data_IF_729181090166
#
_entry.id   IF_729181090166
#
_cell.length_a   1.000
_cell.length_b   1.000
_cell.length_c   1.000
_cell.angle_alpha   90.00
_cell.angle_beta   90.00
_cell.angle_gamma   90.00
#
_symmetry.space_group_name_H-M   'P 1'
#
loop_
_entity.id
_entity.type
_entity.pdbx_description
1 polymer ?
#
# COMPACT_ATOMS: atom_id res chain seq x y z
N UNK A 1 8.23 2.08 -65.40
CA UNK A 1 8.57 1.49 -63.81
C UNK A 1 10.04 0.98 -64.01
N UNK A 2 10.88 0.63 -63.42
CA UNK A 2 11.92 0.31 -63.50
C UNK A 2 11.98 -0.94 -61.92
N UNK A 3 12.59 -1.52 -62.77
CA UNK A 3 12.67 -3.11 -61.55
C UNK A 3 14.06 -3.00 -61.27
N UNK A 4 14.11 -2.94 -60.18
CA UNK A 4 15.95 -3.46 -59.40
C UNK A 4 15.66 -4.36 -58.79
N UNK A 5 16.37 -5.35 -59.00
CA UNK A 5 16.50 -6.72 -58.10
C UNK A 5 17.30 -6.87 -56.44
N UNK A 6 18.14 -5.32 -56.83
CA UNK A 6 19.09 -5.32 -55.64
C UNK A 6 19.51 -3.69 -55.61
N UNK A 7 19.79 -3.23 -54.81
CA UNK A 7 20.27 -1.78 -54.44
C UNK A 7 21.27 -1.92 -53.54
N UNK A 8 22.55 -1.33 -54.06
CA UNK A 8 23.59 -1.17 -53.05
C UNK A 8 24.09 -0.02 -53.38
N UNK A 9 24.03 0.62 -51.90
CA UNK A 9 24.45 1.97 -52.10
C UNK A 9 25.43 2.35 -50.77
N UNK A 10 26.90 3.13 -51.33
CA UNK A 10 27.71 3.22 -50.39
C UNK A 10 27.69 4.35 -49.95
N UNK A 11 26.72 5.34 -49.89
CA UNK A 11 26.70 6.86 -49.07
C UNK A 11 25.24 7.16 -48.93
N UNK A 12 23.95 6.30 -49.06
CA UNK A 12 22.76 6.45 -48.94
C UNK A 12 21.67 6.44 -49.99
N UNK A 13 20.25 6.63 -49.66
CA UNK A 13 19.61 6.67 -50.41
C UNK A 13 18.88 8.25 -49.73
N UNK A 14 18.61 9.04 -50.61
CA UNK A 14 18.22 10.28 -50.15
C UNK A 14 17.26 10.61 -51.14
N UNK A 15 15.74 11.06 -50.20
CA UNK A 15 14.91 11.46 -51.53
C UNK A 15 15.23 13.17 -52.18
N UNK A 16 14.38 13.79 -52.75
CA UNK A 16 14.69 14.69 -53.58
C UNK A 16 14.60 16.43 -52.50
N UNK A 17 13.78 15.75 -52.21
CA UNK A 17 13.45 17.17 -51.14
C UNK A 17 12.71 16.70 -49.41
N UNK A 18 12.76 17.33 -48.66
CA UNK A 18 11.98 17.20 -47.55
C UNK A 18 10.84 16.86 -47.63
N UNK A 19 10.38 15.71 -46.68
CA UNK A 19 9.25 15.07 -46.85
C UNK A 19 8.64 14.70 -48.39
N UNK A 20 9.52 14.61 -49.45
CA UNK A 20 9.86 14.01 -51.03
C UNK A 20 9.24 12.69 -51.07
N UNK A 21 9.40 11.76 -50.32
CA UNK A 21 9.48 10.18 -50.68
C UNK A 21 9.29 9.36 -49.15
N UNK A 22 8.53 8.38 -49.78
CA UNK A 22 8.28 7.53 -48.31
C UNK A 22 8.93 5.96 -48.97
N UNK A 23 9.07 5.24 -47.65
CA UNK A 23 9.56 3.71 -48.10
C UNK A 23 8.48 3.15 -47.83
N UNK A 24 8.02 2.46 -48.75
CA UNK A 24 7.17 1.16 -48.93
C UNK A 24 5.50 2.10 -49.08
N UNK A 25 4.41 1.59 -49.54
CA UNK A 25 3.00 2.03 -49.56
C UNK A 25 2.24 1.42 -48.94
N UNK A 26 0.68 1.61 -48.93
CA UNK A 26 -0.07 1.06 -47.92
C UNK A 26 -0.20 -0.96 -48.67
N UNK A 27 -0.28 -0.56 -49.67
CA UNK A 27 -0.46 -1.73 -50.42
C UNK A 27 1.01 -2.19 -51.09
N UNK A 28 1.97 -2.16 -50.44
CA UNK A 28 3.55 -2.51 -50.75
C UNK A 28 4.47 -2.46 -49.64
N UNK A 29 4.45 -2.53 -48.55
CA UNK A 29 5.09 -2.62 -47.33
C UNK A 29 6.44 -3.30 -47.30
N UNK A 30 7.81 -2.80 -46.62
CA UNK A 30 9.01 -3.68 -46.38
C UNK A 30 8.38 -5.11 -45.32
N UNK A 31 9.08 -6.21 -45.27
CA UNK A 31 8.78 -7.34 -44.26
C UNK A 31 9.36 -6.94 -43.62
N UNK A 32 10.66 -6.05 -43.38
CA UNK A 32 12.03 -5.92 -42.17
C UNK A 32 12.49 -4.80 -42.37
N UNK A 33 13.50 -4.28 -41.01
CA UNK A 33 14.09 -3.45 -41.68
C UNK A 33 15.35 -3.82 -40.61
N UNK A 34 16.78 -3.94 -41.28
CA UNK A 34 17.42 -4.28 -39.94
C UNK A 34 18.52 -3.50 -40.60
N UNK A 35 18.62 -2.72 -38.62
CA UNK A 35 19.75 -1.79 -38.82
C UNK A 35 21.04 -2.59 -37.56
N UNK A 36 21.75 -1.73 -37.98
CA UNK A 36 22.89 -1.88 -37.17
C UNK A 36 23.26 -1.30 -35.78
N UNK A 37 23.87 -2.20 -34.66
CA UNK A 37 24.25 -1.75 -33.46
C UNK A 37 24.45 0.10 -33.41
N UNK A 38 24.01 0.57 -32.42
CA UNK A 38 23.93 2.08 -32.47
C UNK A 38 23.01 2.64 -33.36
N UNK A 39 22.51 1.98 -34.13
CA UNK A 39 21.41 2.94 -34.98
C UNK A 39 20.47 3.83 -34.23
N UNK A 40 20.16 4.86 -34.98
CA UNK A 40 19.02 6.13 -34.65
C UNK A 40 18.37 6.01 -35.73
N UNK A 41 16.75 5.83 -34.98
CA UNK A 41 15.63 6.28 -36.05
C UNK A 41 15.47 7.38 -36.00
N UNK A 42 15.76 9.24 -36.16
CA UNK A 42 15.43 10.20 -36.15
C UNK A 42 14.39 10.79 -36.67
N UNK A 43 13.28 11.55 -36.16
CA UNK A 43 11.81 11.75 -36.19
C UNK A 43 12.16 13.25 -35.90
N UNK A 44 11.09 14.32 -36.79
CA UNK A 44 10.76 15.13 -36.68
C UNK A 44 12.02 16.56 -37.33
N UNK A 45 11.89 17.67 -38.10
CA UNK A 45 12.49 18.22 -39.01
C UNK A 45 13.62 18.50 -38.55
N UNK A 46 13.59 18.52 -36.59
CA UNK A 46 15.08 18.99 -36.51
C UNK A 46 15.73 17.91 -35.31
N UNK A 47 14.81 16.61 -35.74
CA UNK A 47 15.48 15.53 -35.53
C UNK A 47 15.62 15.34 -33.87
N UNK A 48 14.20 16.10 -33.06
CA UNK A 48 14.38 16.31 -31.22
C UNK A 48 13.84 14.98 -30.89
N UNK A 49 13.29 14.28 -31.72
CA UNK A 49 12.53 13.15 -31.04
C UNK A 49 13.49 11.85 -31.71
N UNK A 50 14.13 11.06 -30.78
CA UNK A 50 15.19 9.88 -31.34
C UNK A 50 14.83 9.03 -30.67
N UNK A 51 14.83 7.13 -32.02
CA UNK A 51 15.02 5.65 -30.75
C UNK A 51 16.73 5.54 -31.34
N UNK A 52 17.04 5.07 -30.35
CA UNK A 52 18.42 4.60 -30.91
C UNK A 52 18.32 3.18 -30.13
N UNK A 53 19.28 2.10 -30.57
CA UNK A 53 19.86 1.14 -30.47
C UNK A 53 20.75 1.29 -29.79
N UNK A 54 20.46 0.68 -28.20
CA UNK A 54 21.91 0.32 -27.49
C UNK A 54 22.24 -1.06 -27.30
N UNK A 55 23.38 -1.19 -27.77
CA UNK A 55 23.58 -3.06 -28.38
C UNK A 55 23.38 -3.65 -26.68
N UNK A 56 23.34 -5.07 -27.12
CA UNK A 56 22.90 -5.81 -26.40
C UNK A 56 22.32 -5.37 -24.66
N UNK A 57 21.52 -4.39 -25.13
CA UNK A 57 20.88 -3.40 -24.10
C UNK A 57 19.12 -3.61 -24.62
N UNK A 58 19.29 -2.69 -25.17
CA UNK A 58 17.39 -1.94 -25.37
C UNK A 58 17.61 -0.82 -26.44
N UNK A 59 16.37 -0.08 -26.34
CA UNK A 59 15.49 0.72 -27.26
C UNK A 59 16.01 2.36 -26.38
N UNK A 60 16.61 2.61 -26.64
CA UNK A 60 16.50 4.15 -25.67
C UNK A 60 15.43 5.28 -27.32
N UNK A 61 14.53 6.10 -26.35
CA UNK A 61 13.74 7.64 -26.51
C UNK A 61 14.78 7.88 -25.84
N UNK A 62 15.21 9.54 -26.22
CA UNK A 62 15.83 10.65 -25.87
C UNK A 62 15.22 11.66 -24.95
N UNK A 63 16.21 12.11 -24.46
CA UNK A 63 15.59 12.96 -23.06
C UNK A 63 14.50 13.76 -23.49
N UNK A 64 13.19 13.89 -22.93
CA UNK A 64 12.24 13.99 -22.27
C UNK A 64 11.16 14.00 -23.35
N UNK A 65 11.54 12.53 -24.55
CA UNK A 65 10.60 12.23 -25.08
C UNK A 65 9.38 11.35 -24.45
N UNK A 66 8.88 11.07 -24.91
CA UNK A 66 7.33 10.69 -24.03
C UNK A 66 6.63 9.59 -25.01
N UNK A 67 6.74 8.54 -24.58
CA UNK A 67 5.33 7.52 -25.23
C UNK A 67 4.34 7.76 -25.13
N UNK A 68 3.50 8.17 -26.19
CA UNK A 68 2.24 8.58 -25.82
C UNK A 68 1.29 7.58 -26.58
N UNK A 69 0.03 7.38 -26.05
CA UNK A 69 -1.16 6.57 -26.01
C UNK A 69 -2.61 7.39 -26.45
N UNK A 70 -3.16 7.51 -27.65
CA UNK A 70 -4.22 7.87 -27.52
C UNK A 70 -4.18 9.04 -27.79
N UNK A 71 -3.76 10.07 -26.45
CA UNK A 71 -3.64 11.41 -26.60
C UNK A 71 -2.16 12.11 -25.75
N UNK A 72 -1.83 13.18 -25.32
CA UNK A 72 -0.94 13.77 -24.58
C UNK A 72 -1.21 13.51 -23.23
N UNK A 73 -1.84 13.28 -22.58
CA UNK A 73 -2.33 12.92 -21.14
C UNK A 73 -1.96 11.40 -20.88
N UNK A 74 -2.04 10.68 -21.61
CA UNK A 74 -2.01 9.21 -21.94
C UNK A 74 -0.18 8.47 -22.39
N UNK A 75 0.72 8.67 -20.87
CA UNK A 75 1.78 8.16 -21.39
C UNK A 75 2.72 7.71 -20.47
N UNK A 76 4.07 7.37 -21.09
CA UNK A 76 5.24 6.71 -20.00
C UNK A 76 6.54 7.47 -20.37
N UNK A 77 6.71 8.32 -19.35
CA UNK A 77 8.19 9.29 -19.55
C UNK A 77 9.00 9.27 -18.58
N UNK A 78 10.17 9.86 -18.33
CA UNK A 78 11.09 10.53 -17.39
C UNK A 78 10.83 12.29 -17.38
N UNK A 79 10.38 12.45 -16.69
CA UNK A 79 10.40 14.13 -16.32
C UNK A 79 11.68 14.48 -15.15
N UNK A 80 12.59 14.02 -14.95
CA UNK A 80 13.52 13.77 -13.63
C UNK A 80 14.54 12.75 -13.92
N UNK A 81 15.72 13.10 -13.93
CA UNK A 81 17.02 11.65 -13.89
C UNK A 81 16.36 10.51 -12.65
N UNK A 82 16.58 9.45 -13.19
CA UNK A 82 16.24 8.37 -12.26
C UNK A 82 14.59 7.93 -12.00
N UNK A 83 13.52 8.64 -12.21
CA UNK A 83 12.21 8.75 -12.12
C UNK A 83 11.30 8.27 -13.71
N UNK A 84 10.94 7.11 -13.64
CA UNK A 84 9.97 7.01 -14.46
C UNK A 84 8.23 6.88 -14.40
N UNK A 85 7.68 7.74 -14.77
CA UNK A 85 6.07 8.42 -14.97
C UNK A 85 5.41 7.54 -15.72
N UNK A 86 4.13 7.18 -15.22
CA UNK A 86 3.23 6.92 -16.05
C UNK A 86 1.47 7.93 -15.97
N UNK A 87 1.68 8.53 -16.45
CA UNK A 87 0.48 9.21 -16.67
C UNK A 87 -0.89 9.24 -17.36
N UNK A 88 -1.97 9.12 -16.46
CA UNK A 88 -3.40 8.66 -16.79
C UNK A 88 -4.30 9.64 -16.29
N UNK A 89 -5.17 10.52 -16.94
CA UNK A 89 -6.25 11.16 -16.78
C UNK A 89 -7.68 10.55 -15.84
N UNK A 90 -7.76 9.52 -16.43
CA UNK A 90 -8.36 8.98 -15.99
C UNK A 90 -8.11 7.68 -14.37
N UNK A 91 -7.52 7.03 -15.53
CA UNK A 91 -7.48 5.77 -14.46
C UNK A 91 -5.87 4.46 -15.39
N UNK A 92 -4.74 4.46 -14.25
CA UNK A 92 -4.27 3.26 -14.72
C UNK A 92 -4.55 1.36 -14.23
N UNK A 93 -5.21 0.93 -14.81
CA UNK A 93 -5.54 -0.49 -14.80
C UNK A 93 -4.43 -1.45 -14.46
N UNK A 94 -3.83 -2.25 -13.78
CA UNK A 94 -2.91 -3.22 -13.96
C UNK A 94 -3.61 -4.78 -13.30
N UNK A 95 -3.82 -5.47 -14.31
CA UNK A 95 -4.57 -6.77 -14.36
C UNK A 95 -3.62 -7.60 -14.28
N UNK A 96 -3.23 -8.26 -13.36
CA UNK A 96 -2.31 -9.10 -12.91
C UNK A 96 -2.44 -10.44 -11.58
N UNK A 97 -2.09 -11.40 -11.91
CA UNK A 97 -2.12 -12.61 -10.51
C UNK A 97 -1.39 -12.12 -9.86
N UNK A 98 -0.36 -10.97 -10.05
CA UNK A 98 0.45 -11.15 -8.62
C UNK A 98 0.99 -9.40 -9.34
N UNK A 99 0.94 -8.13 -8.46
CA UNK A 99 1.79 -7.03 -8.27
C UNK A 99 2.93 -7.16 -7.33
N UNK A 100 4.16 -7.38 -7.73
CA UNK A 100 5.44 -7.14 -6.51
C UNK A 100 5.49 -5.93 -6.81
N UNK A 101 5.50 -5.20 -5.79
CA UNK A 101 6.23 -3.71 -5.22
C UNK A 101 7.18 -3.65 -4.34
N UNK A 102 8.60 -3.66 -4.68
CA UNK A 102 9.92 -3.90 -3.59
C UNK A 102 10.45 -2.09 -3.61
N UNK A 103 9.63 -1.80 -2.46
CA UNK A 103 10.38 -0.35 -2.62
C UNK A 103 10.15 -0.08 -0.55
N UNK A 104 10.99 1.31 -0.71
CA UNK A 104 11.52 1.42 0.77
C UNK A 104 10.49 2.38 1.36
N UNK A 105 9.60 2.70 0.49
CA UNK A 105 8.06 3.44 0.92
C UNK A 105 7.24 3.27 -0.46
N UNK A 106 6.06 3.15 -0.15
CA UNK A 106 4.94 3.02 -1.29
C UNK A 106 4.10 4.20 -0.62
N UNK A 107 4.21 5.36 -1.18
CA UNK A 107 3.27 6.84 -0.85
C UNK A 107 1.73 6.49 -1.98
N UNK A 108 0.96 6.69 -1.32
CA UNK A 108 -0.53 6.49 -2.14
C UNK A 108 -1.22 7.91 -1.47
N UNK A 109 -1.30 8.92 -2.02
CA UNK A 109 -2.67 9.81 -1.63
C UNK A 109 -3.81 9.76 -2.21
N UNK A 110 -4.53 8.44 -1.92
CA UNK A 110 -6.00 8.51 -1.85
C UNK A 110 -6.38 7.31 -0.51
N UNK A 111 -7.95 6.31 -0.96
CA UNK A 111 -7.99 5.59 -0.23
C UNK A 111 -7.22 4.12 -0.77
N UNK A 112 -6.85 3.50 0.27
CA UNK A 112 -7.04 2.34 -0.28
C UNK A 112 -8.15 1.22 0.30
N UNK A 113 -8.84 0.65 -0.94
CA UNK A 113 -9.74 0.01 -1.20
C UNK A 113 -9.78 -1.63 -1.51
N UNK A 114 -9.74 -2.46 -0.39
CA UNK A 114 -9.64 -4.18 -0.50
C UNK A 114 -11.04 -4.39 -1.08
N UNK A 115 -11.40 -4.74 -1.55
CA UNK A 115 -12.96 -5.15 -1.77
C UNK A 115 -13.88 -6.34 -2.21
N UNK A 116 -12.58 -7.07 -2.89
CA UNK A 116 -13.12 -8.09 -3.65
C UNK A 116 -12.81 -9.71 -2.84
N UNK A 117 -12.11 -9.70 -2.16
CA UNK A 117 -12.11 -11.04 -1.86
C UNK A 117 -11.37 -10.74 0.12
N UNK A 118 -11.54 -12.05 0.48
CA UNK A 118 -10.53 -11.64 2.42
C UNK A 118 -9.53 -10.94 2.17
N UNK A 119 -9.13 -10.21 2.82
CA UNK A 119 -7.51 -9.50 2.45
C UNK A 119 -6.72 -10.16 4.04
N UNK A 120 -5.68 -10.48 3.70
CA UNK A 120 -4.68 -10.96 4.54
C UNK A 120 -3.65 -9.45 4.26
N UNK A 121 -3.47 -9.03 5.74
CA UNK A 121 -1.88 -7.76 5.92
C UNK A 121 -1.05 -8.93 6.49
N UNK A 122 -0.21 -9.61 6.04
CA UNK A 122 1.22 -10.50 7.04
C UNK A 122 2.03 -9.11 7.20
N UNK A 123 2.37 -9.20 8.43
CA UNK A 123 3.16 -8.21 8.94
C UNK A 123 4.98 -8.79 9.12
N UNK A 124 5.46 -8.33 9.28
CA UNK A 124 6.94 -8.36 9.54
C UNK A 124 6.58 -9.35 11.26
N UNK A 125 7.45 -10.37 11.06
CA UNK A 125 7.55 -11.12 12.43
C UNK A 125 8.72 -10.41 13.21
N UNK A 126 8.47 -10.69 14.67
CA UNK A 126 9.19 -10.22 15.63
C UNK A 126 9.80 -8.71 15.91
N UNK A 127 8.79 -8.01 15.50
CA UNK A 127 8.95 -6.23 15.26
C UNK A 127 8.42 -5.89 16.79
N UNK A 128 8.25 -4.68 16.92
CA UNK A 128 8.49 -3.94 18.19
C UNK A 128 6.82 -2.65 17.61
N UNK A 129 7.22 -2.92 16.21
CA UNK A 129 5.83 -1.85 15.40
C UNK A 129 5.92 -2.33 14.32
N UNK A 130 5.23 -3.43 13.55
CA UNK A 130 4.95 -4.71 12.25
C UNK A 130 4.22 -3.48 11.60
N UNK A 131 3.29 -2.47 12.51
CA UNK A 131 2.23 -1.90 11.56
C UNK A 131 1.63 -0.44 12.68
N UNK A 132 1.55 0.32 12.51
CA UNK A 132 1.65 1.73 13.03
C UNK A 132 0.66 2.45 11.99
N UNK A 133 -0.32 2.92 12.98
CA UNK A 133 -0.81 3.49 12.16
C UNK A 133 -0.79 5.16 13.10
N UNK A 134 -0.53 6.79 12.36
CA UNK A 134 0.19 7.67 12.69
C UNK A 134 -0.58 8.85 12.49
N UNK A 135 -0.59 9.89 12.71
CA UNK A 135 -0.96 11.44 12.29
C UNK A 135 0.62 12.24 12.73
N UNK A 136 0.28 13.49 12.03
CA UNK A 136 1.57 14.12 11.93
C UNK A 136 1.42 14.97 13.54
N UNK A 137 2.87 14.11 14.28
CA UNK A 137 3.09 14.91 15.63
C UNK A 137 2.53 13.72 16.77
N UNK A 138 2.10 12.93 16.07
CA UNK A 138 1.53 11.70 17.41
C UNK A 138 1.93 10.37 16.22
N UNK A 139 3.07 9.64 17.11
CA UNK A 139 2.97 8.43 17.15
C UNK A 139 2.34 6.99 17.56
N UNK A 140 1.73 5.72 16.88
CA UNK A 140 1.67 4.60 17.63
C UNK A 140 0.21 5.02 18.23
N UNK A 141 -0.74 5.73 17.32
CA UNK A 141 -2.59 6.05 17.85
C UNK A 141 -3.13 4.62 17.82
N UNK A 142 -2.80 3.39 16.73
CA UNK A 142 -3.03 2.18 17.17
C UNK A 142 -1.53 1.55 16.40
N UNK A 143 -1.28 0.56 17.34
CA UNK A 143 0.32 0.05 17.22
C UNK A 143 0.14 -1.42 17.06
N UNK A 144 0.15 -2.33 16.15
CA UNK A 144 0.31 -3.69 16.65
C UNK A 144 1.77 -4.56 15.95
N UNK A 145 1.83 -5.01 17.40
CA UNK A 145 3.63 -5.63 18.06
C UNK A 145 3.46 -7.12 17.68
N UNK A 146 4.40 -7.31 17.67
CA UNK A 146 4.53 -8.92 16.64
C UNK A 146 5.73 -9.70 17.41
N UNK A 147 6.25 -8.69 18.25
CA UNK A 147 7.63 -9.21 19.08
C UNK A 147 7.14 -10.60 19.98
N UNK A 148 8.03 -11.52 19.67
CA UNK A 148 7.58 -12.91 20.03
C UNK A 148 8.03 -12.71 21.68
N UNK A 149 6.67 -13.97 22.20
CA UNK A 149 6.04 -13.72 23.50
C UNK A 149 6.02 -12.42 24.19
N UNK A 150 5.32 -11.17 23.41
CA UNK A 150 4.97 -9.79 24.02
C UNK A 150 4.03 -9.66 22.62
N UNK A 151 3.19 -9.98 21.99
CA UNK A 151 2.04 -9.54 20.88
C UNK A 151 1.23 -8.76 21.74
N UNK A 152 1.13 -7.91 20.94
CA UNK A 152 0.10 -6.89 21.29
C UNK A 152 -0.52 -6.11 20.35
N UNK A 153 -1.74 -5.49 20.87
CA UNK A 153 -2.12 -4.38 20.03
C UNK A 153 -1.87 -2.90 21.21
N UNK A 154 -1.56 -1.76 20.96
CA UNK A 154 -1.16 -0.95 21.48
C UNK A 154 -2.20 0.24 21.19
N UNK A 155 -2.73 1.29 21.93
CA UNK A 155 -3.31 2.16 21.82
C UNK A 155 -2.64 3.61 22.59
N UNK A 156 -2.08 4.75 21.87
CA UNK A 156 -1.50 5.88 22.71
C UNK A 156 -2.32 6.55 22.70
N UNK A 157 -4.00 6.63 22.16
CA UNK A 157 -5.23 7.63 23.20
C UNK A 157 -6.19 6.52 23.51
N UNK A 158 -7.36 7.07 23.92
CA UNK A 158 -8.17 6.79 24.34
C UNK A 158 -9.65 5.77 22.84
N UNK A 159 -9.71 5.31 23.51
CA UNK A 159 -10.73 3.88 22.88
C UNK A 159 -12.32 4.73 23.15
N UNK A 160 -13.07 4.97 22.05
CA UNK A 160 -14.38 5.06 22.50
C UNK A 160 -15.23 3.79 21.15
N UNK A 161 -16.01 3.08 21.74
CA UNK A 161 -17.28 2.36 21.62
C UNK A 161 -18.50 2.52 21.55
N UNK A 162 -18.80 2.31 20.53
CA UNK A 162 -20.35 3.13 20.67
C UNK A 162 -21.46 1.21 20.67
N UNK A 163 -20.79 0.55 20.52
CA UNK A 163 -21.20 -0.88 20.53
C UNK A 163 -20.93 -1.84 22.00
N UNK A 164 -21.42 -3.01 21.76
CA UNK A 164 -20.56 -3.62 22.84
C UNK A 164 -19.52 -4.66 22.82
N UNK A 165 -18.59 -4.33 23.78
CA UNK A 165 -17.24 -4.97 23.68
C UNK A 165 -17.17 -5.96 24.65
N UNK A 166 -16.80 -7.05 24.24
CA UNK A 166 -16.84 -8.54 24.68
C UNK A 166 -15.39 -8.89 25.02
N UNK A 167 -14.81 -8.81 26.24
CA UNK A 167 -13.34 -9.27 26.26
C UNK A 167 -13.57 -10.45 27.57
N UNK A 168 -12.57 -11.70 27.23
CA UNK A 168 -12.52 -12.81 27.92
C UNK A 168 -11.75 -12.50 29.34
N UNK A 169 -10.80 -11.64 29.62
CA UNK A 169 -10.22 -11.11 30.84
C UNK A 169 -10.44 -9.48 30.83
N UNK A 170 -10.39 -8.43 31.52
CA UNK A 170 -10.20 -7.20 31.92
C UNK A 170 -8.84 -7.26 32.81
N UNK A 171 -8.21 -6.40 32.81
CA UNK A 171 -7.12 -6.04 33.81
C UNK A 171 -7.06 -4.45 33.80
N UNK A 172 -7.31 -3.41 34.94
CA UNK A 172 -7.27 -2.13 35.13
C UNK A 172 -6.47 -1.36 36.01
N UNK A 173 -5.56 -0.97 35.59
CA UNK A 173 -4.71 -0.46 36.41
C UNK A 173 -4.83 0.91 37.59
N UNK A 174 -5.83 1.63 36.44
CA UNK A 174 -6.30 3.22 36.60
C UNK A 174 -8.01 2.97 37.35
N UNK A 175 -8.64 3.96 37.81
CA UNK A 175 -9.52 4.05 38.54
C UNK A 175 -11.06 3.64 37.51
N UNK A 176 -12.12 3.12 37.48
CA UNK A 176 -13.01 2.53 36.68
C UNK A 176 -14.15 3.35 37.24
N UNK A 177 -14.81 4.46 35.99
CA UNK A 177 -15.85 5.28 35.83
C UNK A 177 -17.00 4.17 35.51
N UNK A 178 -18.01 4.57 35.94
CA UNK A 178 -19.82 3.34 35.53
C UNK A 178 -20.26 4.94 35.53
N UNK A 179 -21.24 5.45 34.12
CA UNK A 179 -22.24 6.48 34.20
C UNK A 179 -23.53 5.83 34.28
N UNK A 180 -23.63 4.59 34.12
CA UNK A 180 -24.91 3.34 34.22
C UNK A 180 -24.43 2.32 35.32
N UNK A 181 -25.45 1.49 34.96
CA UNK A 181 -25.96 0.35 35.79
C UNK A 181 -24.49 -0.74 35.85
N UNK A 182 -24.14 -1.58 36.77
CA UNK A 182 -23.16 -2.34 36.83
C UNK A 182 -23.47 -3.70 37.14
N UNK A 183 -23.74 -4.49 36.23
CA UNK A 183 -24.13 -5.61 36.70
C UNK A 183 -22.76 -7.09 36.41
N UNK A 184 -23.09 -7.53 37.11
CA UNK A 184 -22.68 -8.93 37.35
C UNK A 184 -23.02 -10.03 37.41
N UNK A 185 -22.86 -11.01 36.11
CA UNK A 185 -23.45 -12.02 36.23
C UNK A 185 -24.89 -12.05 35.63
N UNK A 186 -26.18 -12.82 35.69
CA UNK A 186 -27.46 -12.70 35.08
C UNK A 186 -27.78 -13.12 36.50
N UNK A 187 -29.62 -12.87 35.64
CA UNK A 187 -30.45 -13.54 36.79
C UNK A 187 -30.42 -15.20 36.44
N UNK A 188 -30.42 -15.92 37.99
CA UNK A 188 -30.78 -16.85 38.26
C UNK A 188 -28.71 -17.55 37.81
N UNK A 189 -27.98 -16.61 37.58
CA UNK A 189 -26.50 -17.09 37.28
C UNK A 189 -25.98 -15.84 37.48
N UNK A 190 -25.72 -15.57 38.80
CA UNK A 190 -24.96 -14.77 39.31
C UNK A 190 -23.32 -14.67 39.48
N UNK A 191 -22.92 -14.15 39.93
CA UNK A 191 -20.94 -14.21 39.71
C UNK A 191 -20.71 -13.56 41.53
N UNK A 192 -19.23 -14.11 42.00
CA UNK A 192 -18.92 -13.47 42.80
C UNK A 192 -18.51 -11.92 42.78
N UNK A 193 -18.82 -10.87 43.83
CA UNK A 193 -18.10 -9.80 43.59
C UNK A 193 -16.88 -9.31 44.73
N UNK A 194 -15.48 -9.09 44.83
CA UNK A 194 -15.04 -9.28 45.42
C UNK A 194 -14.05 -8.01 45.57
N UNK A 195 -14.06 -6.55 46.63
CA UNK A 195 -13.90 -5.57 47.20
C UNK A 195 -12.52 -5.47 48.37
N UNK A 196 -11.20 -5.69 47.65
CA UNK A 196 -10.46 -6.07 48.85
C UNK A 196 -9.82 -4.61 49.20
N UNK A 197 -9.44 -4.51 50.21
CA UNK A 197 -8.77 -3.25 50.98
C UNK A 197 -7.41 -3.41 51.01
N UNK A 198 -6.49 -2.58 51.57
CA UNK A 198 -4.94 -2.21 51.47
C UNK A 198 -4.77 -3.42 52.63
N UNK A 199 -5.36 -4.20 53.61
CA UNK A 199 -4.99 -5.06 54.66
C UNK A 199 -5.12 -6.61 54.19
N UNK A 200 -4.44 -7.12 54.57
CA UNK A 200 -3.99 -8.31 53.68
C UNK A 200 -5.43 -9.54 54.28
N UNK A 201 -6.32 -9.93 54.12
CA UNK A 201 -7.43 -11.10 54.18
C UNK A 201 -8.61 -10.37 54.73
N UNK A 202 -8.52 -8.62 54.63
CA UNK A 202 -9.46 -7.67 54.94
C UNK A 202 -10.29 -7.67 53.42
N UNK A 203 -11.84 -7.61 53.06
CA UNK A 203 -12.69 -7.59 51.89
C UNK A 203 -14.20 -7.60 51.93
N UNK A 204 -15.03 -6.79 51.02
CA UNK A 204 -15.70 -6.95 50.88
C UNK A 204 -16.47 -8.21 49.51
N UNK A 205 -17.16 -8.65 49.82
CA UNK A 205 -18.05 -9.93 49.00
C UNK A 205 -19.03 -9.75 49.09
N UNK A 206 -19.63 -9.78 47.86
CA UNK A 206 -21.19 -10.52 47.18
C UNK A 206 -20.50 -12.09 46.71
N UNK A 207 -21.16 -12.83 47.68
CA UNK A 207 -21.22 -14.03 47.21
C UNK A 207 -22.36 -14.58 47.09
N UNK A 208 -22.29 -15.21 45.63
CA UNK A 208 -23.25 -15.04 45.00
C UNK A 208 -23.86 -17.08 45.27
N UNK A 209 -23.33 -17.42 45.73
CA UNK A 209 -23.80 -19.21 45.78
C UNK A 209 -24.47 -18.78 47.18
N UNK A 210 -24.30 -17.90 47.94
CA UNK A 210 -24.44 -18.44 49.58
C UNK A 210 -25.40 -16.88 49.50
N UNK A 211 -26.13 -16.17 48.26
CA UNK A 211 -26.52 -15.09 48.40
C UNK A 211 -26.47 -14.00 49.70
N UNK A 212 -25.32 -13.76 49.96
CA UNK A 212 -24.80 -12.74 51.36
C UNK A 212 -24.22 -11.78 50.47
N UNK A 213 -23.95 -10.90 51.71
CA UNK A 213 -22.90 -9.79 51.04
C UNK A 213 -21.94 -9.83 52.41
N UNK A 214 -20.48 -10.19 52.57
CA UNK A 214 -19.64 -10.88 53.26
C UNK A 214 -18.69 -9.44 53.91
N UNK A 215 -18.51 -9.33 55.15
CA UNK A 215 -17.32 -8.30 55.39
C UNK A 215 -16.40 -8.93 55.95
N UNK A 216 -14.84 -9.23 55.57
CA UNK A 216 -14.22 -10.04 56.55
C UNK A 216 -13.03 -9.00 57.08
N UNK A 217 -12.47 -8.96 58.27
CA UNK A 217 -11.36 -8.43 58.33
C UNK A 217 -11.55 -8.13 59.98
N UNK A 218 -9.72 -7.77 60.29
CA UNK A 218 -9.75 -7.32 61.83
C UNK A 218 -10.53 -6.03 62.88
N UNK A 219 -10.53 -5.45 61.63
CA UNK A 219 -11.07 -3.94 62.02
C UNK A 219 -12.49 -4.10 62.19
N UNK A 220 -13.25 -4.73 62.05
CA UNK A 220 -14.69 -4.87 62.26
C UNK A 220 -15.86 -4.21 61.49
N UNK A 221 -17.04 -4.09 61.48
CA UNK A 221 -17.91 -3.99 60.65
C UNK A 221 -18.53 -2.69 62.28
N UNK A 222 -18.13 -1.32 61.49
CA UNK A 222 -18.90 -0.32 62.40
C UNK A 222 -20.15 0.02 61.86
#
# INVERSE_FOLDING_TARGET
SLTIDDITSNTGIVPDAADGAYLGTSSAEFSDLFLADGAVVNLGNDQDVTLTHIADTGLLLNVASQLQFRDSDLKVHSSADGQLDIDANTEVEIATTTLDITATTVDINGDVDLVTQATDIDLIDNNSSALSFDANGKAGILEIVTTNSSESVNMSGNIDVDGTTNLDAVDIDGAVQLDATFTVGSDGSGQDVVLYSATAGDNLTWDASAEALIVTGTNGQT
#
